data_IF_153510828176
#
_entry.id   IF_153510828176
#
_cell.length_a   1.000
_cell.length_b   1.000
_cell.length_c   1.000
_cell.angle_alpha   90.00
_cell.angle_beta   90.00
_cell.angle_gamma   90.00
#
_symmetry.space_group_name_H-M   'P 1'
#
loop_
_entity.id
_entity.type
_entity.pdbx_description
1 polymer ?
#
# COMPACT_ATOMS: atom_id res chain seq x y z
N UNK A 1 -36.44 52.45 37.21
CA UNK A 1 -35.00 51.58 37.10
C UNK A 1 -35.24 50.28 36.23
N UNK A 2 -34.77 50.13 34.84
CA UNK A 2 -34.50 48.72 33.96
C UNK A 2 -33.81 48.81 32.69
N UNK A 3 -32.73 48.74 33.16
CA UNK A 3 -31.07 49.17 32.18
C UNK A 3 -31.44 47.40 31.02
N UNK A 4 -31.87 47.26 30.08
CA UNK A 4 -31.95 46.18 29.14
C UNK A 4 -30.42 46.12 28.77
N UNK A 5 -29.55 44.74 29.11
CA UNK A 5 -28.34 44.92 28.34
C UNK A 5 -29.16 43.81 27.15
N UNK A 6 -28.25 44.59 26.14
CA UNK A 6 -28.57 43.49 25.02
C UNK A 6 -26.59 42.72 24.80
N UNK A 7 -26.98 41.08 25.15
CA UNK A 7 -26.17 40.28 24.95
C UNK A 7 -26.07 39.52 23.60
N UNK A 8 -25.35 41.09 22.82
CA UNK A 8 -24.45 40.15 21.41
C UNK A 8 -23.68 38.94 21.50
N UNK A 9 -24.06 37.78 21.52
CA UNK A 9 -23.19 36.72 20.72
C UNK A 9 -22.80 36.95 19.50
N UNK A 10 -21.54 37.10 19.75
CA UNK A 10 -20.66 36.33 18.48
C UNK A 10 -20.24 35.05 18.29
N UNK A 11 -21.33 34.62 17.20
CA UNK A 11 -21.03 32.99 16.79
C UNK A 11 -19.42 32.81 16.00
N UNK A 12 -18.71 32.56 16.45
CA UNK A 12 -17.49 32.41 15.33
C UNK A 12 -17.96 31.07 15.07
N UNK A 13 -18.15 31.04 13.93
CA UNK A 13 -18.46 29.27 12.95
C UNK A 13 -16.80 29.16 12.79
N UNK A 14 -15.98 27.88 13.36
CA UNK A 14 -15.23 27.24 13.12
C UNK A 14 -15.73 26.17 11.74
N UNK A 15 -15.75 26.81 10.58
CA UNK A 15 -15.37 26.13 9.94
C UNK A 15 -13.95 24.31 9.98
N UNK A 16 -14.55 23.78 10.70
CA UNK A 16 -13.65 22.43 11.13
C UNK A 16 -13.63 21.70 9.27
N UNK A 17 -12.36 22.49 8.70
CA UNK A 17 -12.59 21.41 7.44
C UNK A 17 -12.03 20.25 7.54
N UNK A 18 -12.95 18.95 7.30
CA UNK A 18 -12.81 17.74 7.41
C UNK A 18 -12.32 16.91 6.80
N UNK A 19 -10.77 17.66 6.54
CA UNK A 19 -9.88 16.84 5.92
C UNK A 19 -8.98 15.84 6.99
N UNK A 20 -8.37 15.09 6.07
CA UNK A 20 -7.59 14.14 7.34
C UNK A 20 -6.20 15.16 7.55
N UNK A 21 -5.10 14.66 8.01
CA UNK A 21 -3.88 15.61 7.98
C UNK A 21 -2.71 15.21 7.14
N UNK A 22 -2.31 16.38 6.69
CA UNK A 22 -2.13 16.47 5.77
C UNK A 22 -0.82 15.49 5.46
N UNK A 23 -0.71 15.64 3.98
CA UNK A 23 0.14 14.41 2.89
C UNK A 23 1.90 14.70 3.44
N UNK A 24 2.57 13.84 3.34
CA UNK A 24 3.74 13.80 3.78
C UNK A 24 4.55 14.53 2.58
N UNK A 25 5.45 15.00 2.82
CA UNK A 25 6.28 15.25 1.77
C UNK A 25 6.71 14.13 0.58
N UNK A 26 6.63 13.78 -0.34
CA UNK A 26 7.22 12.45 -0.92
C UNK A 26 8.02 13.17 -2.23
N UNK A 27 8.89 12.56 -2.70
CA UNK A 27 9.24 11.38 -2.44
C UNK A 27 9.65 10.54 -1.09
N UNK A 28 9.04 9.26 -0.48
CA UNK A 28 9.86 9.06 0.95
C UNK A 28 10.24 7.49 0.95
N UNK A 29 11.03 6.94 1.42
CA UNK A 29 11.76 5.97 1.42
C UNK A 29 10.29 4.72 2.23
N UNK A 30 10.52 3.57 2.31
CA UNK A 30 11.01 2.87 3.22
C UNK A 30 11.44 2.90 4.22
N UNK A 31 10.84 2.78 5.64
CA UNK A 31 11.88 2.54 6.33
C UNK A 31 12.60 0.85 6.45
N UNK A 32 11.52 0.17 6.39
CA UNK A 32 12.29 -1.45 5.98
C UNK A 32 11.73 -2.63 5.16
N UNK A 33 12.46 -3.17 4.65
CA UNK A 33 11.54 -4.03 3.94
C UNK A 33 12.09 -5.81 4.60
N UNK A 34 10.98 -6.08 5.67
CA UNK A 34 10.60 -6.77 6.46
C UNK A 34 10.72 -8.41 5.76
N UNK A 35 10.11 -8.85 4.74
CA UNK A 35 9.65 -10.08 4.25
C UNK A 35 9.33 -9.67 2.41
N UNK A 36 9.85 -10.37 1.55
CA UNK A 36 9.56 -10.91 0.03
C UNK A 36 9.84 -11.77 -0.27
N UNK A 37 8.44 -12.04 -0.75
CA UNK A 37 8.40 -13.60 -1.26
C UNK A 37 7.76 -13.65 -2.88
N UNK A 38 8.22 -14.18 -4.06
CA UNK A 38 7.68 -14.39 -4.87
C UNK A 38 6.43 -15.22 -5.12
N UNK A 39 5.76 -14.91 -6.04
CA UNK A 39 4.55 -15.81 -5.83
C UNK A 39 4.14 -16.01 -7.96
N UNK A 40 3.16 -17.18 -7.55
CA UNK A 40 2.67 -17.02 -9.09
C UNK A 40 1.01 -17.74 -9.07
N UNK A 41 0.12 -17.22 -9.65
CA UNK A 41 -1.17 -17.71 -10.10
C UNK A 41 -1.88 -18.42 -10.62
N UNK A 42 -2.39 -19.74 -10.36
CA UNK A 42 -2.61 -20.67 -11.78
C UNK A 42 -3.76 -19.45 -12.38
N UNK A 43 -4.74 -18.91 -11.78
CA UNK A 43 -6.06 -18.27 -12.30
C UNK A 43 -5.09 -16.54 -12.31
N UNK A 44 -4.83 -16.32 -13.07
CA UNK A 44 -4.10 -15.06 -13.63
C UNK A 44 -5.33 -13.87 -12.90
N UNK A 45 -4.97 -12.68 -12.13
CA UNK A 45 -5.92 -11.57 -11.43
C UNK A 45 -5.98 -10.50 -12.07
N UNK A 46 -6.88 -9.73 -12.67
CA UNK A 46 -6.62 -8.42 -13.24
C UNK A 46 -5.94 -7.56 -12.18
N UNK A 47 -4.78 -7.37 -12.43
CA UNK A 47 -3.91 -5.87 -11.79
C UNK A 47 -4.31 -4.58 -12.25
N UNK A 48 -5.10 -3.81 -11.82
CA UNK A 48 -6.08 -2.70 -11.98
C UNK A 48 -5.22 -1.66 -11.38
N UNK A 49 -4.13 -1.52 -10.59
CA UNK A 49 -3.40 -0.57 -9.49
C UNK A 49 -2.36 0.24 -11.07
N UNK A 50 -2.78 0.52 -11.66
CA UNK A 50 -2.05 1.02 -12.77
C UNK A 50 -2.79 1.50 -13.61
N UNK A 51 -2.83 2.70 -15.41
CA UNK A 51 -3.19 3.45 -15.76
C UNK A 51 -4.04 2.31 -17.03
N UNK A 52 -2.93 1.04 -17.14
CA UNK A 52 -3.34 0.25 -18.46
C UNK A 52 -3.12 -1.31 -17.50
N UNK A 53 -4.88 -1.48 -17.09
CA UNK A 53 -4.71 -2.92 -16.01
C UNK A 53 -4.33 -4.59 -17.61
N UNK A 54 -3.84 -5.33 -16.13
CA UNK A 54 -3.19 -6.59 -17.09
C UNK A 54 -3.76 -7.50 -16.65
N UNK A 55 -3.40 -8.99 -16.95
CA UNK A 55 -3.80 -9.87 -16.38
C UNK A 55 -2.35 -10.31 -15.61
N UNK A 56 -2.34 -10.71 -14.31
CA UNK A 56 -0.96 -10.95 -13.65
C UNK A 56 -1.50 -12.27 -12.71
N UNK A 57 -0.51 -12.99 -13.16
CA UNK A 57 -0.10 -14.47 -12.74
C UNK A 57 1.54 -14.80 -11.74
N UNK A 58 2.13 -13.62 -11.93
CA UNK A 58 3.28 -13.98 -11.31
C UNK A 58 3.53 -12.76 -10.49
N UNK A 59 4.44 -12.84 -9.18
CA UNK A 59 4.59 -10.99 -8.58
C UNK A 59 5.73 -11.23 -7.38
N UNK A 60 5.62 -10.34 -6.52
CA UNK A 60 6.20 -10.85 -5.39
C UNK A 60 5.24 -9.70 -3.72
N UNK A 61 4.86 -11.07 -3.28
CA UNK A 61 4.69 -10.14 -2.10
C UNK A 61 5.70 -9.54 -1.21
N UNK A 62 5.32 -8.22 -1.10
CA UNK A 62 6.22 -7.53 0.54
C UNK A 62 5.73 -7.22 1.76
N UNK A 63 6.45 -7.40 2.79
CA UNK A 63 5.81 -6.50 3.89
C UNK A 63 6.94 -5.24 4.06
N UNK A 64 6.56 -4.25 4.08
CA UNK A 64 7.16 -2.67 4.66
C UNK A 64 7.42 -2.21 5.66
N UNK A 65 7.75 -1.76 6.44
CA UNK A 65 7.65 -0.95 7.41
C UNK A 65 7.37 0.25 7.25
N UNK A 66 7.07 1.64 7.61
CA UNK A 66 6.50 2.83 7.01
C UNK A 66 6.51 3.07 7.95
N UNK A 67 6.51 4.45 7.67
CA UNK A 67 5.91 6.47 8.52
C UNK A 67 4.57 6.01 8.44
N UNK A 68 3.81 5.96 9.38
CA UNK A 68 2.46 5.78 9.63
C UNK A 68 2.10 6.82 9.10
N UNK A 69 2.33 8.16 8.96
CA UNK A 69 1.97 9.80 8.41
C UNK A 69 1.30 9.29 6.83
N UNK A 70 2.51 8.27 6.18
CA UNK A 70 2.13 8.08 4.85
C UNK A 70 1.26 7.38 3.99
N UNK A 71 0.41 7.19 5.01
CA UNK A 71 -0.56 5.47 4.77
C UNK A 71 -2.11 5.69 5.62
N UNK A 72 -2.07 6.95 6.09
CA UNK A 72 -3.23 7.13 6.73
C UNK A 72 -4.24 7.71 5.36
N UNK A 73 -5.60 6.94 5.42
CA UNK A 73 -6.77 6.69 4.81
C UNK A 73 -7.12 7.96 4.82
N UNK A 74 -7.72 8.95 3.59
CA UNK A 74 -7.34 10.08 2.95
C UNK A 74 -9.26 10.46 2.25
N UNK A 75 -9.93 11.29 1.97
CA UNK A 75 -11.00 11.48 0.78
C UNK A 75 -9.88 11.89 0.04
N UNK A 76 -9.00 12.50 -0.23
CA UNK A 76 -7.75 13.07 -1.32
C UNK A 76 -6.85 11.81 -2.06
N UNK A 77 -6.53 12.43 -2.75
CA UNK A 77 -5.22 11.36 -3.67
C UNK A 77 -3.96 11.04 -2.45
N UNK A 78 -3.57 10.23 -2.33
CA UNK A 78 -2.59 9.32 -1.08
C UNK A 78 -1.36 9.00 -2.20
N UNK A 79 -0.26 9.07 -1.62
CA UNK A 79 0.42 8.52 -2.08
C UNK A 79 1.51 7.68 -2.88
N UNK A 80 1.16 7.07 -3.70
CA UNK A 80 1.34 5.60 -4.30
C UNK A 80 2.52 5.28 -4.48
N UNK A 81 2.65 4.01 -4.03
CA UNK A 81 3.57 3.16 -3.53
C UNK A 81 4.63 2.54 -5.10
N UNK A 82 5.49 2.85 -5.07
CA UNK A 82 6.40 2.81 -6.29
C UNK A 82 7.87 1.47 -5.92
N UNK A 83 7.94 0.59 -7.22
CA UNK A 83 8.83 -0.39 -6.72
C UNK A 83 9.93 -0.46 -7.85
N UNK A 84 10.36 -0.42 -7.83
CA UNK A 84 11.28 -0.39 -9.50
C UNK A 84 10.70 0.99 -10.44
N UNK A 85 10.48 0.48 -11.96
CA UNK A 85 9.24 0.96 -12.64
C UNK A 85 8.29 0.38 -12.70
N UNK A 86 7.29 0.20 -11.59
CA UNK A 86 5.96 -0.30 -11.53
C UNK A 86 5.46 0.38 -10.40
N UNK A 87 4.28 0.29 -9.95
CA UNK A 87 3.22 0.42 -8.58
C UNK A 87 2.95 -0.81 -7.97
N UNK A 88 2.38 -0.82 -6.93
CA UNK A 88 2.55 -1.73 -5.75
C UNK A 88 1.01 -1.69 -5.28
N UNK A 89 0.32 -2.93 -5.17
CA UNK A 89 -0.84 -2.78 -5.01
C UNK A 89 -0.77 -2.99 -3.44
N UNK A 90 -1.69 -2.31 -2.54
CA UNK A 90 -1.48 -2.09 -1.40
C UNK A 90 -2.49 -2.56 -0.78
N UNK A 91 -2.42 -3.66 0.39
CA UNK A 91 -3.60 -4.82 0.75
C UNK A 91 -4.21 -4.14 2.04
N UNK A 92 -3.77 -3.23 2.86
CA UNK A 92 -3.96 -2.92 4.01
C UNK A 92 -3.55 -1.53 4.20
N UNK A 93 -4.20 -0.56 4.91
CA UNK A 93 -3.27 0.65 5.03
C UNK A 93 -2.13 1.07 6.17
N UNK A 94 -2.09 0.07 7.16
CA UNK A 94 -0.80 -0.01 7.88
C UNK A 94 -0.97 1.53 8.58
N UNK A 95 -1.88 2.43 8.90
CA UNK A 95 -1.29 3.66 9.58
C UNK A 95 -1.56 3.32 11.19
N UNK A 96 -1.77 2.49 11.76
CA UNK A 96 -2.07 2.03 13.27
C UNK A 96 -0.63 1.36 13.22
N UNK A 97 -0.04 0.37 12.46
CA UNK A 97 0.70 -0.69 12.78
C UNK A 97 2.11 -0.24 12.03
N UNK A 98 1.93 0.84 11.41
CA UNK A 98 3.31 1.32 10.85
C UNK A 98 3.60 0.50 9.64
N UNK A 99 3.05 -1.17 8.95
CA UNK A 99 3.36 -2.43 8.64
C UNK A 99 2.46 -2.14 7.18
N UNK A 100 2.95 -1.95 5.85
CA UNK A 100 2.17 -2.10 4.74
C UNK A 100 2.13 -3.89 4.20
N UNK A 101 1.70 -4.11 3.76
CA UNK A 101 1.74 -5.45 3.12
C UNK A 101 1.09 -5.19 1.44
N UNK A 102 1.92 -5.51 0.47
CA UNK A 102 1.68 -4.92 -0.99
C UNK A 102 2.00 -6.54 -1.94
N UNK A 103 1.17 -6.30 -2.82
CA UNK A 103 1.89 -7.01 -3.95
C UNK A 103 2.37 -6.53 -5.46
N UNK A 104 3.40 -6.70 -5.52
CA UNK A 104 4.41 -6.43 -6.94
C UNK A 104 4.12 -6.91 -8.05
N UNK A 105 3.62 -6.55 -9.05
CA UNK A 105 3.72 -7.28 -10.10
C UNK A 105 5.18 -7.74 -10.41
N UNK A 106 5.26 -9.26 -11.27
CA UNK A 106 6.47 -9.39 -11.70
C UNK A 106 7.77 -9.88 -10.41
N UNK A 107 8.77 -10.64 -10.67
CA UNK A 107 9.91 -10.66 -9.42
C UNK A 107 10.78 -9.50 -9.35
N UNK A 108 10.47 -9.01 -8.11
CA UNK A 108 11.13 -7.95 -7.93
C UNK A 108 12.71 -8.00 -7.28
N UNK A 109 13.45 -7.99 -7.73
CA UNK A 109 15.31 -7.21 -7.91
C UNK A 109 15.36 -6.21 -6.49
N UNK A 110 15.32 -6.73 -5.01
CA UNK A 110 15.41 -5.84 -3.95
C UNK A 110 16.86 -5.13 -4.19
N UNK A 111 18.03 -5.21 -4.61
CA UNK A 111 19.37 -4.53 -4.95
C UNK A 111 19.19 -3.72 -5.82
N UNK A 112 18.15 -3.40 -6.93
CA UNK A 112 18.18 -2.91 -8.17
C UNK A 112 16.87 -1.94 -7.92
N UNK A 113 15.97 -2.56 -7.77
CA UNK A 113 14.22 -1.91 -7.44
C UNK A 113 14.07 -1.26 -6.30
N UNK A 114 14.60 0.09 -6.28
CA UNK A 114 13.83 0.98 -4.93
C UNK A 114 12.26 0.86 -4.80
N UNK A 115 12.04 0.89 -3.28
CA UNK A 115 10.65 1.15 -3.14
C UNK A 115 10.38 2.67 -1.85
N UNK A 116 9.51 3.22 -2.94
CA UNK A 116 9.32 4.68 -2.34
C UNK A 116 7.72 4.74 -2.35
N UNK A 117 7.37 6.18 -1.10
CA UNK A 117 5.57 6.50 -1.87
C UNK A 117 6.18 8.17 -2.90
N UNK A 118 5.62 8.02 -3.65
CA UNK A 118 6.07 8.85 -4.72
C UNK A 118 4.46 10.14 -4.42
N UNK A 119 4.53 10.58 -5.66
CA UNK A 119 3.79 12.09 -5.73
C UNK A 119 2.16 11.45 -5.47
N UNK A 120 1.26 11.61 -4.97
CA UNK A 120 -0.23 11.76 -4.69
C UNK A 120 -1.00 11.40 -5.47
N UNK A 121 -1.67 10.43 -5.75
CA UNK A 121 -2.13 10.04 -6.99
C UNK A 121 -3.19 8.98 -7.29
N UNK A 122 -4.39 8.84 -7.72
CA UNK A 122 -4.67 7.61 -8.11
C UNK A 122 -3.99 7.10 -8.84
N UNK A 123 -3.62 5.21 -8.17
CA UNK A 123 -2.72 4.15 -8.76
C UNK A 123 -3.63 4.00 -10.01
N UNK A 124 -4.59 3.83 -10.34
CA UNK A 124 -5.56 3.77 -11.52
C UNK A 124 -4.99 5.22 -12.88
N UNK A 125 -4.75 5.69 -12.72
CA UNK A 125 -3.90 7.15 -13.23
C UNK A 125 -2.65 7.17 -13.62
N UNK A 126 -1.74 6.15 -12.92
CA UNK A 126 -0.06 6.19 -13.03
C UNK A 126 0.22 5.62 -14.65
N UNK A 127 0.41 5.93 -15.75
CA UNK A 127 1.78 5.47 -16.69
C UNK A 127 3.20 5.42 -16.65
N UNK A 128 3.46 5.20 -17.75
CA UNK A 128 4.95 4.52 -17.64
C UNK A 128 5.43 6.22 -17.83
N UNK A 129 5.36 7.28 -18.17
CA UNK A 129 5.59 8.21 -18.07
C UNK A 129 5.79 9.40 -16.86
N UNK A 130 4.44 8.76 -16.17
CA UNK A 130 4.11 9.13 -14.42
C UNK A 130 5.09 8.15 -13.78
N UNK A 131 5.60 7.51 -13.80
CA UNK A 131 6.48 6.27 -13.54
C UNK A 131 7.69 6.38 -13.75
N UNK A 132 8.32 7.24 -14.94
CA UNK A 132 9.64 7.65 -15.12
C UNK A 132 9.77 8.82 -14.64
N UNK A 133 9.18 9.86 -14.62
CA UNK A 133 9.07 10.96 -13.72
C UNK A 133 9.30 10.63 -11.85
N UNK A 134 8.78 9.90 -11.65
CA UNK A 134 8.53 9.35 -10.04
C UNK A 134 10.12 8.97 -9.72
N UNK A 135 10.35 7.91 -10.44
CA UNK A 135 11.80 7.27 -10.67
C UNK A 135 12.98 8.25 -10.75
N UNK A 136 12.80 9.55 -11.38
CA UNK A 136 13.53 10.57 -11.27
C UNK A 136 13.83 11.31 -10.27
N UNK A 137 12.74 11.42 -9.42
CA UNK A 137 12.03 12.27 -7.95
C UNK A 137 13.04 11.40 -7.17
N UNK A 138 12.57 10.51 -7.55
CA UNK A 138 13.26 9.44 -6.10
C UNK A 138 14.68 9.58 -5.99
N UNK A 139 15.47 9.18 -6.97
CA UNK A 139 17.15 8.97 -7.54
C UNK A 139 17.45 10.53 -6.89
N UNK A 140 16.54 11.68 -7.62
CA UNK A 140 17.09 13.22 -6.93
C UNK A 140 17.07 13.04 -5.16
N UNK A 141 16.01 12.50 -4.53
CA UNK A 141 16.18 12.55 -3.69
C UNK A 141 17.04 11.59 -2.54
N UNK A 142 17.67 10.76 -3.57
CA UNK A 142 18.72 9.87 -2.82
C UNK A 142 18.41 8.52 -2.69
N UNK A 143 16.89 7.90 -2.54
CA UNK A 143 16.85 7.03 -2.27
C UNK A 143 17.17 6.06 -3.49
N UNK A 144 17.72 4.90 -2.47
CA UNK A 144 18.21 3.54 -3.05
C UNK A 144 17.72 1.94 -2.83
N UNK A 145 17.93 1.31 -3.57
CA UNK A 145 18.05 0.01 -3.17
C UNK A 145 18.22 -0.47 -2.45
N UNK A 146 17.96 -1.76 -1.86
CA UNK A 146 18.38 -2.26 -0.35
C UNK A 146 19.92 -2.70 -0.83
N UNK A 147 20.55 -2.86 0.77
CA UNK A 147 22.09 -3.56 0.14
C UNK A 147 21.57 -5.29 0.36
N UNK A 148 22.33 -5.75 -0.36
CA UNK A 148 22.13 -7.45 -0.81
C UNK A 148 22.30 -7.77 0.76
N UNK A 149 22.72 -7.62 1.52
CA UNK A 149 22.60 -7.75 3.22
C UNK A 149 21.33 -7.98 3.48
N UNK A 150 20.48 -6.93 3.38
CA UNK A 150 18.67 -6.47 3.68
C UNK A 150 17.97 -7.30 2.86
N UNK A 151 18.34 -7.15 1.32
CA UNK A 151 17.92 -8.34 0.50
C UNK A 151 17.68 -9.33 1.00
N UNK A 152 18.75 -10.08 1.17
CA UNK A 152 19.02 -11.45 1.30
C UNK A 152 18.05 -11.64 3.01
N UNK A 153 18.13 -10.75 3.93
CA UNK A 153 17.22 -10.91 5.17
C UNK A 153 15.71 -10.93 4.90
N UNK A 154 15.24 -9.99 3.95
CA UNK A 154 13.70 -10.01 3.48
C UNK A 154 13.11 -11.28 2.71
N UNK A 155 14.36 -11.84 1.85
CA UNK A 155 13.87 -12.63 0.54
C UNK A 155 14.33 -14.56 2.03
N UNK A 156 14.90 -14.30 3.02
CA UNK A 156 14.94 -15.51 3.44
C UNK A 156 13.69 -15.30 4.63
N UNK A 157 13.05 -14.58 5.12
CA UNK A 157 12.05 -14.42 5.97
C UNK A 157 10.61 -14.63 4.80
N UNK A 158 10.98 -14.36 3.84
CA UNK A 158 9.80 -14.81 2.58
C UNK A 158 10.37 -16.29 2.38
N UNK A 159 11.01 -16.97 2.07
CA UNK A 159 11.23 -18.20 1.40
C UNK A 159 11.40 -18.38 0.24
N UNK A 160 11.02 -19.30 -0.41
CA UNK A 160 11.19 -19.75 -2.09
C UNK A 160 9.55 -19.31 -2.10
N UNK A 161 9.45 -19.45 -3.74
CA UNK A 161 8.43 -19.01 -4.32
C UNK A 161 7.26 -19.86 -4.23
N UNK A 162 6.03 -19.11 -3.99
CA UNK A 162 4.63 -19.66 -3.56
C UNK A 162 3.82 -19.87 -4.62
N UNK A 163 3.09 -21.29 -4.79
CA UNK A 163 2.15 -21.35 -5.90
C UNK A 163 0.44 -21.16 -5.23
N UNK A 164 -0.42 -20.11 -6.08
CA UNK A 164 -1.31 -20.42 -5.74
C UNK A 164 -2.59 -20.26 -6.21
N UNK A 165 -3.38 -21.00 -6.24
CA UNK A 165 -4.70 -21.16 -7.77
C UNK A 165 -4.73 -19.95 -8.09
N UNK A 166 -5.47 -19.12 -7.36
CA UNK A 166 -6.09 -17.99 -7.82
C UNK A 166 -5.39 -16.56 -6.47
N UNK A 167 -5.91 -15.54 -6.28
CA UNK A 167 -5.83 -14.80 -5.62
C UNK A 167 -6.50 -14.66 -4.24
N UNK A 168 -7.50 -15.45 -4.34
CA UNK A 168 -8.18 -15.22 -3.35
C UNK A 168 -7.15 -16.22 -2.41
N UNK A 169 -6.99 -17.23 -2.59
CA UNK A 169 -6.15 -18.52 -2.02
C UNK A 169 -5.06 -17.42 -1.38
N UNK A 170 -4.30 -16.78 -2.13
CA UNK A 170 -3.19 -16.07 -1.96
C UNK A 170 -3.33 -15.44 -0.65
N UNK A 171 -4.23 -14.61 -0.42
CA UNK A 171 -5.13 -13.89 0.28
C UNK A 171 -5.38 -14.86 1.51
N UNK A 172 -6.19 -15.52 1.79
CA UNK A 172 -6.62 -16.52 2.67
C UNK A 172 -5.40 -17.42 3.24
N UNK A 173 -4.66 -17.67 2.60
CA UNK A 173 -3.64 -18.91 2.75
C UNK A 173 -2.54 -18.24 3.56
N UNK A 174 -1.80 -17.00 2.83
CA UNK A 174 -0.68 -16.54 2.81
C UNK A 174 -1.02 -15.09 3.65
N UNK A 175 -1.26 -14.20 2.98
CA UNK A 175 -1.29 -12.95 2.95
C UNK A 175 -2.09 -12.39 4.66
N UNK A 176 -3.40 -13.33 5.04
CA UNK A 176 -3.74 -12.90 6.04
C UNK A 176 -3.07 -13.40 7.53
N UNK A 177 -1.87 -14.46 7.59
CA UNK A 177 -1.08 -14.54 8.30
C UNK A 177 -0.47 -13.36 8.68
N UNK A 178 0.55 -12.67 7.44
CA UNK A 178 0.67 -11.72 7.55
C UNK A 178 0.45 -10.17 8.02
N UNK A 179 -1.01 -10.00 7.85
CA UNK A 179 -1.46 -9.45 8.15
C UNK A 179 -1.49 -9.57 10.04
N UNK A 180 -1.91 -10.94 10.12
CA UNK A 180 -2.40 -11.24 11.98
C UNK A 180 -0.68 -10.90 12.66
N UNK A 181 0.43 -10.84 11.36
CA UNK A 181 1.58 -10.96 12.13
C UNK A 181 2.17 -9.69 12.76
N UNK A 182 1.50 -8.98 11.09
CA UNK A 182 2.57 -7.46 11.16
C UNK A 182 1.40 -6.40 11.74
N UNK A 183 0.20 -6.44 11.07
CA UNK A 183 -0.91 -5.06 11.06
C UNK A 183 -1.75 -5.86 11.71
N UNK A 184 -1.92 -6.77 13.08
CA UNK A 184 -3.13 -7.27 14.01
C UNK A 184 -4.29 -6.43 14.32
N UNK A 185 -3.78 -4.61 14.25
CA UNK A 185 -5.18 -3.63 14.10
C UNK A 185 -5.93 -3.84 13.15
N UNK A 186 -5.62 -4.56 12.08
CA UNK A 186 -6.44 -4.75 10.94
C UNK A 186 -6.61 -5.75 10.56
N UNK A 187 -6.75 -7.25 11.75
CA UNK A 187 -7.13 -8.32 11.24
C UNK A 187 -8.20 -8.46 10.96
N UNK A 188 -9.32 -7.78 11.17
CA UNK A 188 -10.36 -8.09 10.01
C UNK A 188 -10.42 -8.24 9.17
N UNK A 189 -9.56 -7.78 8.11
CA UNK A 189 -9.39 -7.92 6.58
C UNK A 189 -9.09 -9.75 6.45
N UNK A 190 -7.97 -9.98 7.53
CA UNK A 190 -7.93 -11.13 7.52
C UNK A 190 -8.74 -12.39 7.23
N UNK A 191 -9.46 -12.07 8.45
CA UNK A 191 -10.66 -12.97 8.69
C UNK A 191 -11.96 -12.67 7.70
N UNK A 192 -12.20 -11.58 6.50
CA UNK A 192 -13.10 -11.36 5.29
C UNK A 192 -12.37 -12.27 4.74
N UNK A 193 -11.11 -12.13 4.34
CA UNK A 193 -10.20 -13.11 3.42
C UNK A 193 -10.36 -14.01 3.45
N UNK A 194 -11.01 -14.97 4.64
CA UNK A 194 -10.72 -16.35 5.27
C UNK A 194 -11.69 -16.97 4.84
N UNK A 195 -13.08 -15.90 4.91
CA UNK A 195 -14.57 -16.39 4.98
C UNK A 195 -15.04 -17.50 3.42
N UNK A 196 -15.80 -18.45 2.79
CA UNK A 196 -16.19 -18.53 1.93
C UNK A 196 -16.63 -17.56 0.59
N UNK A 197 -16.53 -17.78 -0.18
CA UNK A 197 -17.12 -17.11 -1.51
C UNK A 197 -18.42 -17.34 -1.77
N UNK A 198 -19.42 -17.01 -1.28
CA UNK A 198 -20.61 -17.62 -1.97
C UNK A 198 -21.02 -16.89 -3.09
N UNK A 199 -20.77 -18.12 -4.64
CA UNK A 199 -21.07 -17.91 -5.47
C UNK A 199 -23.03 -17.90 -5.68
N UNK A 200 -23.34 -16.71 -5.65
CA UNK A 200 -25.07 -16.37 -5.75
C UNK A 200 -25.42 -17.47 -6.77
N UNK A 201 -26.45 -18.44 -6.53
CA UNK A 201 -27.15 -19.56 -7.12
C UNK A 201 -27.78 -18.71 -8.45
N UNK A 202 -27.63 -19.67 -9.37
CA UNK A 202 -27.75 -19.26 -11.02
C UNK A 202 -29.24 -19.12 -10.52
N UNK A 203 -30.17 -18.23 -10.96
CA UNK A 203 -31.66 -18.10 -11.25
C UNK A 203 -32.28 -19.08 -12.36
#
# INVERSE_FOLDING_TARGET
MKTILMSACLLTAVCVAQGGPPVPPTPAPVDEVLYARPFTLNEAMRFDWCKEPFDLNRGTILVLKVKPELVIPRQSEEPVLYVGRQTAMRLNHGNESGHVIAVVPGDVDLTKDPIWFGTPALPERVDEATIKTECAKAQQAGIKALSAEQARAAQSRGGTRLNASNMQVLLSDTISGLIEQYSPQEKRLAEQWRLPVVTPAKP
#
